data_IF_836230746483
#
_entry.id   IF_836230746483
#
_cell.length_a   1.000
_cell.length_b   1.000
_cell.length_c   1.000
_cell.angle_alpha   90.00
_cell.angle_beta   90.00
_cell.angle_gamma   90.00
#
_symmetry.space_group_name_H-M   'P 1'
#
loop_
_entity.id
_entity.type
_entity.pdbx_description
1 polymer ?
#
# COMPACT_ATOMS: atom_id res chain seq x y z
N UNK A 1 -34.54 39.36 -21.63
CA UNK A 1 -34.74 39.58 -20.31
C UNK A 1 -34.76 38.32 -19.60
N UNK A 2 -33.43 38.23 -18.67
CA UNK A 2 -32.88 37.75 -17.73
C UNK A 2 -33.94 37.36 -16.68
N UNK A 3 -34.34 35.88 -16.59
CA UNK A 3 -35.24 35.45 -15.63
C UNK A 3 -34.41 34.70 -14.44
N UNK A 4 -34.43 35.99 -13.53
CA UNK A 4 -33.58 35.63 -11.83
C UNK A 4 -34.33 34.35 -11.28
N UNK A 5 -34.05 33.47 -11.10
CA UNK A 5 -34.59 32.38 -9.82
C UNK A 5 -34.95 33.27 -8.98
N UNK A 6 -36.19 32.90 -7.96
CA UNK A 6 -36.84 33.36 -6.94
C UNK A 6 -35.53 33.02 -5.53
N UNK A 7 -35.71 33.57 -4.83
CA UNK A 7 -34.79 33.61 -3.65
C UNK A 7 -35.86 32.53 -2.80
N UNK A 8 -35.16 31.87 -2.42
CA UNK A 8 -35.17 30.73 -0.98
C UNK A 8 -36.16 30.91 0.17
N UNK A 9 -37.46 30.98 0.23
CA UNK A 9 -38.49 31.81 1.33
C UNK A 9 -38.17 31.01 2.88
N UNK A 10 -36.85 30.40 3.06
CA UNK A 10 -36.83 29.63 4.24
C UNK A 10 -35.21 29.81 4.94
N UNK A 11 -35.39 30.36 5.96
CA UNK A 11 -34.27 30.61 6.37
C UNK A 11 -33.47 29.66 6.92
N UNK A 12 -31.85 29.33 6.80
CA UNK A 12 -31.17 28.45 6.94
C UNK A 12 -31.78 28.27 8.41
N UNK A 13 -32.15 26.98 9.01
CA UNK A 13 -32.44 26.16 10.28
C UNK A 13 -30.94 26.27 10.78
N UNK A 14 -30.73 27.25 11.85
CA UNK A 14 -29.86 27.19 13.15
C UNK A 14 -29.24 25.59 13.48
N UNK A 15 -28.83 25.09 12.79
CA UNK A 15 -28.15 23.40 13.53
C UNK A 15 -28.05 23.73 15.13
N UNK A 16 -28.49 24.17 15.70
CA UNK A 16 -28.87 23.73 16.90
C UNK A 16 -27.90 23.38 17.97
N UNK A 17 -26.65 23.76 18.56
CA UNK A 17 -25.54 23.30 19.60
C UNK A 17 -26.40 21.93 20.37
N UNK A 18 -27.44 21.86 20.49
CA UNK A 18 -27.83 20.14 21.12
C UNK A 18 -27.61 19.33 20.25
N UNK A 19 -27.41 19.07 19.13
CA UNK A 19 -27.06 17.72 18.42
C UNK A 19 -25.45 17.15 19.04
N UNK A 20 -24.72 18.08 19.45
CA UNK A 20 -23.61 17.21 20.23
C UNK A 20 -23.99 17.19 22.01
N UNK A 21 -24.63 17.37 22.25
CA UNK A 21 -25.06 17.20 23.60
C UNK A 21 -25.83 15.71 23.86
N UNK A 22 -26.63 15.49 23.07
CA UNK A 22 -27.39 14.37 23.43
C UNK A 22 -27.12 13.13 22.69
N UNK A 23 -25.63 13.12 22.38
CA UNK A 23 -24.55 11.67 22.16
C UNK A 23 -24.05 11.58 22.87
N UNK A 24 -23.42 10.33 23.73
CA UNK A 24 -21.66 10.14 24.08
C UNK A 24 -21.39 9.48 23.15
N UNK A 25 -20.95 11.03 22.43
CA UNK A 25 -19.60 11.07 21.25
C UNK A 25 -18.19 10.80 21.92
N UNK A 26 -17.56 9.46 22.15
CA UNK A 26 -15.99 9.38 22.17
C UNK A 26 -15.53 9.38 21.20
N UNK A 27 -14.59 10.46 21.35
CA UNK A 27 -13.84 10.76 19.47
C UNK A 27 -12.40 10.17 20.48
N UNK A 28 -12.01 9.12 20.07
CA UNK A 28 -10.85 8.63 20.31
C UNK A 28 -9.53 8.87 19.06
N UNK A 29 -9.09 10.06 19.60
CA UNK A 29 -7.58 10.66 18.90
C UNK A 29 -6.47 9.57 18.88
N UNK A 30 -6.05 9.22 17.71
CA UNK A 30 -5.17 8.06 18.44
C UNK A 30 -3.83 8.82 19.17
N UNK A 31 -2.51 7.36 19.08
CA UNK A 31 -1.69 8.12 19.79
C UNK A 31 -1.20 9.51 19.23
N UNK A 32 -0.94 10.26 20.28
CA UNK A 32 -0.07 11.71 20.08
C UNK A 32 1.29 11.09 20.61
N UNK A 33 2.29 11.44 19.23
CA UNK A 33 3.38 11.24 19.57
C UNK A 33 4.31 12.65 20.60
N UNK A 34 3.94 12.82 21.49
CA UNK A 34 4.83 13.68 22.48
C UNK A 34 6.23 13.63 21.87
N UNK A 35 6.80 14.42 21.25
CA UNK A 35 8.20 14.55 21.25
C UNK A 35 8.59 14.80 22.37
N UNK A 36 9.19 13.65 23.18
CA UNK A 36 9.72 13.29 24.24
C UNK A 36 10.63 14.57 24.58
N UNK A 37 10.75 15.33 25.90
CA UNK A 37 11.45 16.33 26.08
C UNK A 37 13.04 15.50 26.97
N UNK A 38 13.64 15.48 26.08
CA UNK A 38 15.06 14.92 26.25
C UNK A 38 16.15 15.85 25.52
N UNK A 39 16.85 15.69 26.15
CA UNK A 39 17.60 16.95 25.80
C UNK A 39 18.50 16.63 25.16
N UNK A 40 18.41 16.38 23.66
CA UNK A 40 18.90 16.04 22.53
C UNK A 40 18.18 16.54 21.42
N UNK A 41 18.93 17.44 20.62
CA UNK A 41 18.40 17.65 19.06
C UNK A 41 17.39 17.02 18.45
N UNK A 42 16.33 16.41 18.08
CA UNK A 42 15.69 15.71 17.45
C UNK A 42 16.23 15.12 16.05
N UNK A 43 17.37 14.28 15.71
CA UNK A 43 17.93 14.23 14.14
C UNK A 43 16.13 13.83 13.72
N UNK A 44 15.48 14.89 12.66
CA UNK A 44 14.67 14.84 12.38
C UNK A 44 15.15 14.28 10.89
N UNK A 45 14.78 12.78 10.84
CA UNK A 45 15.27 12.16 9.47
C UNK A 45 14.77 13.08 8.45
N UNK A 46 15.27 13.32 7.35
CA UNK A 46 14.69 14.15 6.10
C UNK A 46 14.13 12.86 5.34
N UNK A 47 12.49 12.98 5.92
CA UNK A 47 12.15 12.18 4.81
C UNK A 47 11.88 12.05 3.29
N UNK A 48 11.94 11.38 2.45
CA UNK A 48 11.87 11.13 1.08
C UNK A 48 11.02 12.06 0.82
N UNK A 49 10.67 12.26 -1.01
CA UNK A 49 9.55 13.09 -1.33
C UNK A 49 7.96 11.83 -0.91
N UNK A 50 8.41 10.76 -1.06
CA UNK A 50 7.40 9.97 -0.73
C UNK A 50 7.29 8.74 0.19
N UNK A 51 7.09 9.73 1.38
CA UNK A 51 7.04 8.26 2.69
C UNK A 51 5.52 7.81 2.82
N UNK A 52 5.57 6.48 2.88
CA UNK A 52 4.42 4.92 2.78
C UNK A 52 3.83 4.83 0.98
N UNK A 53 4.11 4.83 0.39
CA UNK A 53 3.95 4.88 -1.04
C UNK A 53 2.78 3.94 -1.14
N UNK A 54 1.44 4.91 -1.85
CA UNK A 54 0.68 3.82 -2.35
C UNK A 54 0.76 3.36 -3.77
N UNK A 55 0.25 2.01 -3.76
CA UNK A 55 0.21 1.31 -5.46
C UNK A 55 0.60 2.55 -6.46
N UNK A 56 0.27 3.81 -6.58
CA UNK A 56 0.23 4.19 -7.57
C UNK A 56 1.82 5.75 -7.17
N UNK A 57 2.23 5.54 -6.72
CA UNK A 57 2.78 7.14 -6.04
C UNK A 57 4.21 6.67 -6.60
N UNK A 58 5.19 5.92 -7.05
CA UNK A 58 6.01 5.28 -7.99
C UNK A 58 5.76 4.95 -9.19
N UNK A 59 5.00 4.93 -9.92
CA UNK A 59 4.45 4.89 -11.04
C UNK A 59 5.31 5.78 -12.07
N UNK A 60 5.34 7.00 -11.93
CA UNK A 60 6.44 7.92 -12.35
C UNK A 60 7.77 7.49 -12.74
N UNK A 61 8.45 6.77 -11.56
CA UNK A 61 9.38 6.12 -11.68
C UNK A 61 9.68 5.01 -12.55
N UNK A 62 8.98 4.24 -11.88
CA UNK A 62 8.40 3.68 -12.74
C UNK A 62 8.30 3.08 -14.80
N UNK A 63 7.65 4.22 -14.76
CA UNK A 63 7.47 4.63 -16.35
C UNK A 63 9.24 4.92 -17.01
N UNK A 64 9.68 5.46 -15.81
CA UNK A 64 11.25 5.92 -16.10
C UNK A 64 12.35 4.95 -16.74
N UNK A 65 11.90 4.00 -15.31
CA UNK A 65 12.75 2.38 -15.89
C UNK A 65 12.67 2.02 -16.52
N UNK A 66 11.19 1.59 -17.07
CA UNK A 66 10.28 0.76 -18.21
C UNK A 66 10.60 1.60 -19.56
N UNK A 67 11.11 3.08 -19.80
CA UNK A 67 11.04 3.17 -20.71
C UNK A 67 12.45 2.86 -21.35
N UNK A 68 13.27 2.36 -20.12
CA UNK A 68 15.09 2.10 -20.57
C UNK A 68 14.62 0.37 -20.89
N UNK A 69 13.87 -0.04 -19.40
CA UNK A 69 14.41 -1.26 -19.96
C UNK A 69 12.62 -2.36 -20.38
N UNK A 70 12.46 -2.47 -21.48
CA UNK A 70 11.33 -2.05 -21.61
C UNK A 70 11.04 -4.06 -21.42
N UNK A 71 9.73 -4.14 -20.72
CA UNK A 71 9.36 -5.15 -20.53
C UNK A 71 8.79 -6.35 -21.40
N UNK A 72 9.28 -7.26 -21.00
CA UNK A 72 9.58 -8.55 -22.37
C UNK A 72 8.27 -9.49 -21.87
N UNK A 73 7.56 -10.07 -22.84
CA UNK A 73 6.50 -11.39 -22.51
C UNK A 73 7.12 -11.94 -23.47
N UNK A 74 7.64 -13.22 -22.97
CA UNK A 74 7.41 -14.84 -23.43
C UNK A 74 6.20 -15.38 -22.60
N UNK A 75 5.25 -15.92 -22.78
CA UNK A 75 3.99 -16.70 -22.69
C UNK A 75 4.16 -17.89 -22.21
N UNK A 76 4.22 -18.37 -21.06
CA UNK A 76 4.59 -19.86 -20.58
C UNK A 76 2.76 -20.44 -21.02
N UNK A 77 2.13 -19.95 -21.30
CA UNK A 77 0.62 -20.41 -21.69
C UNK A 77 -0.15 -19.20 -22.47
N UNK A 78 -0.66 -19.54 -23.73
CA UNK A 78 -1.81 -18.58 -24.62
C UNK A 78 -2.91 -18.28 -24.18
N UNK A 79 -3.22 -18.89 -22.67
CA UNK A 79 -4.93 -19.29 -22.12
C UNK A 79 -4.60 -18.44 -20.58
N UNK A 80 -6.02 -17.27 -20.67
CA UNK A 80 -6.27 -17.28 -19.52
C UNK A 80 -7.34 -18.37 -18.96
N UNK A 81 -7.33 -18.30 -17.46
CA UNK A 81 -7.97 -19.03 -16.64
C UNK A 81 -8.03 -18.47 -15.14
N UNK A 82 -8.47 -17.17 -15.30
CA UNK A 82 -8.86 -16.83 -13.92
C UNK A 82 -9.67 -16.63 -13.48
N UNK A 83 -11.15 -16.91 -14.56
CA UNK A 83 -12.40 -16.42 -13.59
C UNK A 83 -13.23 -17.44 -14.38
N UNK A 84 -14.59 -17.46 -13.69
CA UNK A 84 -15.95 -18.30 -14.69
C UNK A 84 -16.33 -17.55 -15.62
N UNK A 85 -15.86 -16.58 -16.57
CA UNK A 85 -16.31 -16.58 -18.36
C UNK A 85 -15.59 -17.54 -18.81
N UNK A 86 -14.70 -17.88 -18.47
CA UNK A 86 -14.17 -19.42 -19.49
C UNK A 86 -12.49 -19.40 -19.70
N UNK A 87 -12.26 -20.33 -20.30
CA UNK A 87 -10.39 -20.37 -20.60
C UNK A 87 -10.41 -19.61 -21.90
N UNK A 88 -9.83 -18.00 -21.98
CA UNK A 88 -10.17 -17.29 -23.02
C UNK A 88 -8.48 -17.85 -23.53
N UNK A 89 -8.73 -18.07 -25.15
CA UNK A 89 -7.23 -18.26 -26.15
C UNK A 89 -7.35 -16.87 -26.21
N UNK A 90 -5.78 -16.19 -25.92
CA UNK A 90 -5.13 -15.13 -26.16
C UNK A 90 -4.46 -14.53 -27.28
N UNK A 91 -3.97 -16.09 -28.29
CA UNK A 91 -3.37 -16.21 -29.31
C UNK A 91 -3.87 -15.14 -30.33
N UNK A 92 -2.99 -13.62 -30.33
CA UNK A 92 -3.68 -12.70 -30.76
C UNK A 92 -4.86 -12.22 -30.91
N UNK A 93 -5.52 -12.93 -29.44
CA UNK A 93 -7.23 -12.10 -29.18
C UNK A 93 -6.70 -11.85 -27.72
N UNK A 94 -8.23 -10.97 -27.22
CA UNK A 94 -8.52 -10.64 -25.98
C UNK A 94 -9.68 -11.43 -25.12
N UNK A 95 -9.36 -11.21 -24.08
CA UNK A 95 -10.24 -12.34 -23.52
C UNK A 95 -11.53 -11.70 -23.24
N UNK A 96 -12.66 -12.48 -23.03
CA UNK A 96 -13.82 -12.52 -22.58
C UNK A 96 -14.27 -10.60 -21.88
N UNK A 97 -13.00 -10.14 -20.76
CA UNK A 97 -13.34 -9.18 -19.80
C UNK A 97 -12.62 -8.02 -20.80
N UNK A 98 -11.76 -8.34 -22.03
CA UNK A 98 -11.26 -7.62 -22.51
C UNK A 98 -9.52 -7.28 -22.07
N UNK A 99 -9.31 -8.03 -21.69
CA UNK A 99 -7.73 -8.30 -21.09
C UNK A 99 -6.96 -8.97 -22.56
N UNK A 100 -5.50 -8.56 -22.95
CA UNK A 100 -4.92 -9.25 -23.99
C UNK A 100 -3.42 -9.96 -23.90
N UNK A 101 -2.60 -10.47 -24.67
CA UNK A 101 -2.14 -11.05 -23.76
C UNK A 101 -0.72 -10.78 -22.95
N UNK A 102 -0.62 -9.75 -23.32
CA UNK A 102 0.66 -8.82 -22.43
C UNK A 102 0.08 -8.23 -21.32
N UNK A 103 -1.16 -8.29 -21.32
CA UNK A 103 -1.44 -7.69 -19.86
C UNK A 103 -1.48 -8.61 -18.71
N UNK A 104 -2.33 -9.82 -19.51
CA UNK A 104 -2.49 -11.43 -19.20
C UNK A 104 -0.63 -11.66 -18.66
N UNK A 105 0.19 -12.14 -18.97
CA UNK A 105 1.70 -12.28 -18.74
C UNK A 105 1.92 -11.27 -16.91
N UNK A 106 1.80 -9.93 -17.58
CA UNK A 106 1.71 -8.83 -16.69
C UNK A 106 1.53 -9.05 -15.48
N UNK A 107 0.13 -9.37 -15.49
CA UNK A 107 -0.92 -9.58 -14.48
C UNK A 107 -0.34 -11.29 -13.86
N UNK A 108 0.22 -12.00 -14.37
CA UNK A 108 1.02 -13.40 -14.05
C UNK A 108 2.19 -13.11 -13.22
N UNK A 109 3.24 -11.95 -13.88
CA UNK A 109 4.27 -11.81 -13.03
C UNK A 109 4.06 -10.85 -11.52
N UNK A 110 2.69 -10.07 -11.89
CA UNK A 110 1.90 -9.29 -10.34
C UNK A 110 1.80 -9.98 -9.53
N UNK A 111 1.06 -11.46 -9.95
CA UNK A 111 0.66 -12.42 -8.56
C UNK A 111 1.58 -13.36 -8.37
N UNK A 112 3.12 -13.55 -9.04
CA UNK A 112 4.04 -14.29 -8.51
C UNK A 112 4.39 -13.27 -7.76
N UNK A 113 4.35 -11.76 -7.78
CA UNK A 113 5.53 -10.85 -6.72
C UNK A 113 4.69 -11.16 -6.03
N UNK A 114 2.96 -11.01 -5.73
CA UNK A 114 2.58 -10.67 -4.41
C UNK A 114 2.28 -12.23 -3.92
N UNK A 115 2.66 -13.15 -3.92
CA UNK A 115 3.32 -14.77 -3.64
C UNK A 115 3.96 -14.67 -3.17
N UNK A 116 5.23 -14.41 -3.39
CA UNK A 116 6.80 -14.19 -2.55
C UNK A 116 6.52 -13.19 -1.54
N UNK A 117 6.24 -12.00 -1.99
CA UNK A 117 5.30 -10.84 -0.91
C UNK A 117 5.03 -11.40 0.34
N UNK A 118 3.79 -12.09 -0.05
CA UNK A 118 2.78 -13.12 0.97
C UNK A 118 3.86 -13.89 1.72
N UNK A 119 4.76 -14.24 1.17
CA UNK A 119 5.76 -15.01 1.66
C UNK A 119 6.19 -14.75 3.39
N UNK A 120 6.62 -14.08 2.77
CA UNK A 120 8.13 -13.22 3.38
C UNK A 120 7.16 -12.22 4.56
N UNK A 121 6.11 -11.92 4.45
CA UNK A 121 5.44 -10.77 5.15
C UNK A 121 4.58 -11.95 6.29
N UNK A 122 3.92 -12.96 5.34
CA UNK A 122 3.32 -14.00 6.65
C UNK A 122 4.45 -14.53 7.33
N UNK A 123 5.55 -15.40 6.86
CA UNK A 123 7.04 -15.30 7.97
C UNK A 123 7.11 -14.24 8.72
N UNK A 124 7.53 -13.05 8.39
CA UNK A 124 7.96 -11.95 9.45
C UNK A 124 6.54 -11.68 10.32
N UNK A 125 5.21 -11.35 9.92
CA UNK A 125 4.21 -11.41 11.06
C UNK A 125 4.40 -12.32 12.37
N UNK A 126 4.15 -13.73 11.65
CA UNK A 126 4.25 -14.88 12.22
C UNK A 126 5.93 -15.10 13.89
N UNK A 127 7.17 -14.45 13.01
CA UNK A 127 7.67 -14.14 13.96
C UNK A 127 8.06 -12.93 15.00
N UNK A 128 7.15 -11.96 14.22
CA UNK A 128 7.45 -10.80 15.07
C UNK A 128 6.45 -10.46 16.66
N UNK A 129 4.82 -11.23 16.38
CA UNK A 129 4.02 -11.40 17.09
C UNK A 129 4.44 -12.54 18.35
N UNK A 130 5.38 -13.78 17.86
CA UNK A 130 5.80 -14.89 19.22
C UNK A 130 6.79 -14.18 19.49
N UNK A 131 7.85 -12.87 19.04
CA UNK A 131 8.80 -12.49 19.38
C UNK A 131 8.37 -11.63 20.91
N UNK A 132 7.04 -10.98 20.50
CA UNK A 132 6.41 -10.17 20.93
C UNK A 132 5.76 -10.68 22.23
N UNK A 133 5.45 -11.41 22.13
CA UNK A 133 4.52 -12.26 22.98
C UNK A 133 5.48 -13.14 24.35
N UNK A 134 6.28 -13.46 23.54
CA UNK A 134 7.88 -14.02 24.30
C UNK A 134 8.47 -12.83 25.41
N UNK A 135 8.59 -11.92 24.92
CA UNK A 135 9.96 -11.04 25.27
C UNK A 135 9.27 -9.66 25.27
N UNK A 136 8.01 -9.52 25.27
CA UNK A 136 7.29 -8.29 25.40
C UNK A 136 7.48 -7.21 24.01
N UNK A 137 6.60 -6.08 23.93
CA UNK A 137 6.63 -5.33 22.65
C UNK A 137 7.49 -4.75 22.94
N UNK A 138 7.81 -3.83 24.24
CA UNK A 138 9.20 -2.87 24.39
C UNK A 138 10.22 -3.70 23.98
N UNK A 139 10.74 -4.49 24.33
CA UNK A 139 11.95 -5.33 24.05
C UNK A 139 12.84 -4.94 22.69
N UNK A 140 13.94 -4.30 23.27
CA UNK A 140 14.88 -3.70 22.37
C UNK A 140 15.70 -4.52 20.98
N UNK A 141 15.30 -3.96 19.90
CA UNK A 141 16.28 -4.36 19.04
C UNK A 141 17.85 -3.74 18.70
N UNK A 142 18.19 -5.06 19.32
CA UNK A 142 20.19 -4.82 19.15
C UNK A 142 20.56 -5.63 17.78
N UNK A 143 20.81 -4.68 16.69
CA UNK A 143 21.96 -5.28 15.70
C UNK A 143 23.07 -5.59 15.53
N UNK A 144 24.09 -5.24 17.19
CA UNK A 144 24.91 -5.19 17.49
C UNK A 144 25.77 -3.68 17.01
N UNK A 145 26.67 -3.49 17.45
CA UNK A 145 27.69 -2.49 17.70
C UNK A 145 28.42 -1.91 16.61
N UNK A 146 28.56 -2.55 15.37
CA UNK A 146 28.77 -1.64 13.74
C UNK A 146 28.16 -1.51 12.76
N UNK A 147 26.54 -1.60 13.39
CA UNK A 147 25.43 -1.28 12.41
C UNK A 147 24.53 0.29 13.13
N UNK A 148 25.29 1.14 11.76
CA UNK A 148 24.27 2.39 11.99
C UNK A 148 23.04 2.43 11.28
N UNK A 149 22.93 1.66 10.45
CA UNK A 149 21.55 1.68 9.82
C UNK A 149 21.12 0.67 9.70
N UNK A 150 20.02 0.42 10.65
CA UNK A 150 19.33 -1.19 11.67
C UNK A 150 18.19 -1.72 10.48
N UNK A 151 17.70 -0.95 9.95
CA UNK A 151 16.68 -0.77 8.92
C UNK A 151 16.21 -0.24 7.65
N UNK A 152 17.41 -0.33 6.70
CA UNK A 152 17.22 0.44 5.73
C UNK A 152 16.04 0.96 4.74
N UNK A 153 15.56 -0.42 4.76
CA UNK A 153 13.81 0.12 3.77
C UNK A 153 13.10 0.26 4.88
N UNK A 154 12.73 -0.05 6.05
CA UNK A 154 11.84 0.65 6.74
C UNK A 154 11.88 2.07 7.13
N UNK A 155 13.29 1.97 7.19
CA UNK A 155 13.71 3.60 7.28
C UNK A 155 13.42 4.33 5.74
N UNK A 156 13.84 4.17 5.12
CA UNK A 156 13.20 4.42 3.50
C UNK A 156 12.07 4.42 3.38
N UNK A 157 11.23 3.63 3.72
CA UNK A 157 9.97 3.40 2.87
C UNK A 157 8.72 4.04 4.18
N UNK A 158 9.09 4.00 5.52
CA UNK A 158 8.18 4.66 6.56
C UNK A 158 8.77 5.80 7.18
N UNK A 159 9.91 6.20 6.73
CA UNK A 159 10.78 7.47 7.98
C UNK A 159 10.59 6.97 9.20
N UNK A 160 10.91 5.55 9.94
CA UNK A 160 10.80 5.33 10.94
C UNK A 160 11.96 4.59 11.46
N UNK A 161 12.88 4.86 12.51
CA UNK A 161 13.85 3.78 12.98
C UNK A 161 13.31 3.12 13.98
N UNK A 162 13.20 1.42 13.29
CA UNK A 162 12.48 0.85 14.77
C UNK A 162 13.76 0.69 16.16
N UNK A 163 12.88 0.77 17.08
CA UNK A 163 13.70 0.63 18.43
C UNK A 163 13.45 -0.25 19.24
N UNK A 164 12.30 -1.17 19.23
CA UNK A 164 12.02 -1.69 19.77
C UNK A 164 10.93 -3.31 18.90
N UNK A 165 10.50 -4.02 19.01
CA UNK A 165 10.45 -5.12 18.92
C UNK A 165 8.63 -5.02 18.17
N UNK A 166 7.66 -3.63 18.99
CA UNK A 166 6.80 -3.17 18.83
C UNK A 166 6.74 -2.17 17.04
N UNK A 167 8.10 -1.38 17.26
CA UNK A 167 8.10 -0.83 16.22
C UNK A 167 7.92 -1.52 14.88
N UNK A 168 8.18 -3.08 14.45
CA UNK A 168 8.24 -3.62 13.47
C UNK A 168 6.70 -3.49 13.00
N UNK A 169 6.02 -3.74 13.59
CA UNK A 169 4.37 -3.66 13.38
C UNK A 169 3.67 -2.84 12.23
N UNK A 170 3.91 -1.16 12.57
CA UNK A 170 3.38 -0.49 11.61
C UNK A 170 4.26 -1.53 10.46
N UNK A 171 5.42 -1.17 10.16
CA UNK A 171 5.90 -1.86 8.78
C UNK A 171 4.99 -3.03 8.25
N UNK A 172 4.89 -4.29 8.78
CA UNK A 172 4.02 -5.10 8.64
C UNK A 172 2.56 -4.51 8.29
N UNK A 173 1.79 -3.47 9.28
CA UNK A 173 0.77 -3.19 8.61
C UNK A 173 0.51 -2.68 7.40
N UNK A 174 1.66 -1.68 7.43
CA UNK A 174 1.74 -1.01 5.72
C UNK A 174 1.95 -2.01 4.69
N UNK A 175 2.84 -3.27 4.81
CA UNK A 175 2.94 -4.02 3.82
C UNK A 175 1.58 -4.80 3.51
N UNK A 176 1.27 -5.77 4.66
CA UNK A 176 0.01 -5.95 4.49
C UNK A 176 -1.15 -5.30 3.82
N UNK A 177 -1.37 -4.48 3.90
CA UNK A 177 -2.36 -2.97 3.34
C UNK A 177 -2.08 -3.12 1.65
N UNK A 178 -0.70 -2.63 1.47
CA UNK A 178 -0.28 -2.35 0.20
C UNK A 178 -0.52 -3.80 -0.76
N UNK A 179 -0.29 -4.44 -0.15
CA UNK A 179 -0.20 -6.39 -1.03
C UNK A 179 -1.82 -6.63 -1.03
N UNK A 180 -2.79 -6.32 -0.04
CA UNK A 180 -3.85 -6.56 -0.39
C UNK A 180 -4.40 -5.49 -1.62
N UNK A 181 -4.11 -4.24 -1.52
CA UNK A 181 -4.61 -3.22 -3.25
C UNK A 181 -4.12 -4.02 -4.26
N UNK A 182 -2.53 -4.85 -4.26
CA UNK A 182 -1.85 -5.07 -5.22
C UNK A 182 -2.67 -6.19 -5.84
N UNK A 183 -3.18 -7.31 -5.27
CA UNK A 183 -3.83 -8.53 -5.32
C UNK A 183 -5.36 -7.86 -5.82
N UNK A 184 -5.67 -7.21 -5.53
CA UNK A 184 -6.92 -6.65 -5.72
C UNK A 184 -6.59 -6.45 -7.04
N UNK A 185 -5.91 -5.54 -7.52
CA UNK A 185 -5.55 -5.26 -8.26
C UNK A 185 -5.30 -6.96 -9.77
N UNK A 186 -5.30 -7.51 -9.61
CA UNK A 186 -5.11 -9.05 -10.06
C UNK A 186 -6.69 -9.72 -10.55
N UNK A 187 -7.57 -8.91 -9.82
CA UNK A 187 -8.63 -9.79 -10.23
C UNK A 187 -9.32 -9.10 -11.39
N UNK A 188 -10.24 -10.42 -12.25
CA UNK A 188 -10.84 -10.05 -13.68
C UNK A 188 -11.24 -8.96 -13.51
N UNK A 189 -11.38 -7.95 -14.75
CA UNK A 189 -12.08 -6.63 -14.65
C UNK A 189 -11.58 -5.39 -13.78
N UNK A 190 -10.32 -5.77 -13.70
CA UNK A 190 -9.76 -4.38 -12.70
C UNK A 190 -8.56 -3.86 -13.94
N UNK A 191 -7.14 -4.38 -13.58
CA UNK A 191 -5.94 -3.14 -14.24
C UNK A 191 -6.10 -4.19 -15.53
N UNK A 192 -5.96 -2.72 -16.60
CA UNK A 192 -5.60 -3.44 -18.23
C UNK A 192 -4.29 -3.30 -18.97
N UNK A 193 -4.10 -2.25 -18.55
CA UNK A 193 -2.65 -2.00 -19.46
C UNK A 193 -1.57 -2.78 -18.67
N UNK A 194 -0.61 -3.71 -19.48
CA UNK A 194 0.26 -4.49 -19.13
C UNK A 194 1.60 -3.21 -18.38
N UNK A 195 1.52 -2.41 -19.08
CA UNK A 195 2.86 -1.30 -18.21
C UNK A 195 2.38 -0.86 -16.67
N UNK A 196 1.01 -0.83 -16.79
CA UNK A 196 0.45 -0.57 -15.06
C UNK A 196 0.44 -1.93 -14.22
N UNK A 197 0.59 -2.79 -14.73
CA UNK A 197 1.00 -4.19 -14.03
C UNK A 197 2.43 -4.48 -13.77
N UNK A 198 3.31 -4.18 -14.35
CA UNK A 198 4.51 -3.82 -14.35
C UNK A 198 4.72 -3.01 -13.25
N UNK A 199 4.35 -1.79 -13.09
CA UNK A 199 4.70 -0.35 -11.95
C UNK A 199 4.16 -1.26 -10.49
N UNK A 200 3.02 -1.92 -10.83
CA UNK A 200 2.72 -2.65 -9.65
C UNK A 200 3.33 -3.87 -9.14
N UNK A 201 3.96 -4.52 -9.40
CA UNK A 201 4.91 -5.64 -10.05
C UNK A 201 6.27 -4.99 -9.21
N UNK A 202 6.71 -3.72 -9.70
CA UNK A 202 8.22 -2.60 -8.68
C UNK A 202 7.80 -2.31 -7.77
N UNK A 203 6.37 -1.67 -7.25
CA UNK A 203 5.74 -1.35 -6.17
C UNK A 203 6.06 -2.13 -4.80
#
# INVERSE_FOLDING_TARGET
>A
MIVVAPKPKSKPKDFKDAFWKTKDIKVSIGEIDEAGGGMGTPEVEVKGPTPKPSITDLRSWDMKLMGRYEPFYAPFCDMCCLCTFGKCDLTNKKGACGIDAAAQQARMVLLASCIGSACHSGHSRHLVEHLIEEFGADHPIDMGMNIDIQAPIMMTVLGKKPKKLGDLKEAMDYLEEQMIHLLSSCHTGQEGKSIDFESKALH
#
